data_IF_603055259614
#
_entry.id   IF_603055259614
#
_cell.length_a   1.000
_cell.length_b   1.000
_cell.length_c   1.000
_cell.angle_alpha   90.00
_cell.angle_beta   90.00
_cell.angle_gamma   90.00
#
_symmetry.space_group_name_H-M   'P 1'
#
loop_
_entity.id
_entity.type
_entity.pdbx_description
1 polymer ?
#
# COMPACT_ATOMS: atom_id res chain seq x y z
N UNK A 1 0.65 46.65 -41.19
CA UNK A 1 1.48 46.70 -40.15
C UNK A 1 1.58 47.26 -39.47
N UNK A 2 1.27 46.73 -38.15
CA UNK A 2 1.93 45.83 -37.03
C UNK A 2 0.86 44.94 -36.29
N UNK A 3 0.29 43.75 -36.64
CA UNK A 3 0.51 42.39 -35.82
C UNK A 3 0.82 42.80 -34.15
N UNK A 4 -0.29 42.28 -33.63
CA UNK A 4 -0.16 41.85 -32.35
C UNK A 4 -0.46 40.40 -32.01
N UNK A 5 1.06 40.11 -31.66
CA UNK A 5 0.68 38.46 -31.33
C UNK A 5 1.32 38.05 -29.48
N UNK A 6 -0.17 37.92 -29.17
CA UNK A 6 -0.21 37.33 -27.64
C UNK A 6 0.61 36.00 -27.84
N UNK A 7 1.84 36.10 -26.79
CA UNK A 7 2.50 35.01 -26.87
C UNK A 7 1.64 33.70 -25.47
N UNK A 8 1.45 32.58 -25.94
CA UNK A 8 0.74 31.50 -25.25
C UNK A 8 2.28 31.10 -24.59
N UNK A 9 1.69 31.27 -23.06
CA UNK A 9 3.17 31.12 -22.02
C UNK A 9 2.53 29.41 -22.02
N UNK A 10 3.25 29.00 -22.78
CA UNK A 10 3.59 26.88 -22.68
C UNK A 10 4.45 26.66 -21.93
N UNK A 11 3.63 26.19 -20.46
CA UNK A 11 4.06 25.35 -19.72
C UNK A 11 4.25 24.23 -20.09
N UNK A 12 5.85 24.06 -20.83
CA UNK A 12 5.88 22.54 -22.00
C UNK A 12 7.59 21.99 -21.42
N UNK A 13 8.51 22.39 -20.22
CA UNK A 13 9.91 21.80 -19.99
C UNK A 13 9.54 20.28 -19.15
N UNK A 14 9.81 19.45 -19.37
CA UNK A 14 10.03 18.62 -18.86
C UNK A 14 11.41 18.52 -18.08
N UNK A 15 11.16 19.07 -16.77
CA UNK A 15 12.16 18.74 -16.36
C UNK A 15 12.85 17.50 -15.86
N UNK A 16 14.16 16.97 -16.76
CA UNK A 16 14.50 15.42 -16.23
C UNK A 16 15.44 16.12 -14.98
N UNK A 17 14.80 16.83 -13.72
CA UNK A 17 15.52 16.34 -12.55
C UNK A 17 16.45 15.04 -12.92
N UNK A 18 17.47 14.67 -12.94
CA UNK A 18 18.65 13.72 -12.31
C UNK A 18 18.70 13.80 -11.05
N UNK A 19 17.52 13.40 -9.87
CA UNK A 19 17.76 13.24 -8.50
C UNK A 19 18.25 12.32 -8.38
N UNK A 20 19.82 12.45 -8.32
CA UNK A 20 20.87 11.23 -7.30
C UNK A 20 20.54 11.75 -6.26
N UNK A 21 19.51 10.31 -5.22
CA UNK A 21 18.89 10.37 -4.16
C UNK A 21 18.45 8.94 -3.52
N UNK A 22 19.52 8.00 -3.61
CA UNK A 22 19.14 6.48 -4.37
C UNK A 22 18.82 5.64 -2.15
N UNK A 23 17.98 6.27 -1.76
CA UNK A 23 17.14 5.04 -0.99
C UNK A 23 15.73 5.75 0.08
N UNK A 24 15.67 7.11 0.11
CA UNK A 24 14.78 7.47 0.81
C UNK A 24 12.88 7.51 0.27
N UNK A 25 13.58 8.24 -1.18
CA UNK A 25 11.75 8.13 -1.59
C UNK A 25 11.22 6.74 -1.84
N UNK A 26 12.28 5.97 -2.47
CA UNK A 26 11.55 4.25 -2.77
C UNK A 26 10.75 3.82 -1.53
N UNK A 27 11.44 3.62 -0.15
CA UNK A 27 10.96 3.48 1.20
C UNK A 27 9.98 4.02 1.44
N UNK A 28 9.33 5.15 1.79
CA UNK A 28 8.40 6.62 1.53
C UNK A 28 7.57 6.04 0.37
N UNK A 29 7.51 5.55 -0.61
CA UNK A 29 6.36 5.31 -1.67
C UNK A 29 6.22 4.40 -1.41
N UNK A 30 7.09 3.14 -0.87
CA UNK A 30 6.32 1.68 -1.19
C UNK A 30 6.01 1.51 0.37
N UNK A 31 5.92 2.24 1.19
CA UNK A 31 5.00 2.39 2.43
C UNK A 31 3.97 2.62 2.37
N UNK A 32 3.74 4.11 1.31
CA UNK A 32 2.27 4.54 0.89
C UNK A 32 1.35 3.07 0.37
N UNK A 33 2.49 2.63 -0.26
CA UNK A 33 1.23 1.45 -1.38
C UNK A 33 0.91 0.36 -0.39
N UNK A 34 1.86 0.30 0.57
CA UNK A 34 1.46 -0.92 1.63
C UNK A 34 0.13 -0.08 2.64
N UNK A 35 0.32 1.00 2.96
CA UNK A 35 -0.66 1.78 3.81
C UNK A 35 -2.15 1.39 2.89
N UNK A 36 -2.06 2.17 1.86
CA UNK A 36 -3.29 2.16 0.59
C UNK A 36 -3.40 0.92 0.68
N UNK A 37 -2.90 -0.57 0.67
CA UNK A 37 -3.42 -1.45 0.39
C UNK A 37 -4.16 -2.07 1.44
N UNK A 38 -3.57 -2.00 2.66
CA UNK A 38 -4.38 -1.71 4.04
C UNK A 38 -5.61 -1.84 4.27
N UNK A 39 -5.56 -0.06 3.84
CA UNK A 39 -6.80 0.65 4.00
C UNK A 39 -7.89 -0.25 3.33
N UNK A 40 -7.40 -0.81 1.55
CA UNK A 40 -8.07 -1.04 0.54
C UNK A 40 -8.70 -3.06 1.48
N UNK A 41 -8.05 -3.34 2.27
CA UNK A 41 -8.29 -4.51 2.66
C UNK A 41 -9.54 -4.63 3.49
N UNK A 42 -9.21 -3.38 4.63
CA UNK A 42 -10.26 -3.01 5.62
C UNK A 42 -11.74 -2.57 4.91
N UNK A 43 -11.85 -2.27 3.53
CA UNK A 43 -12.73 -2.07 2.70
C UNK A 43 -13.69 -3.21 2.30
N UNK A 44 -13.33 -4.19 2.13
CA UNK A 44 -13.43 -5.59 2.00
C UNK A 44 -14.09 -6.46 2.88
N UNK A 45 -14.38 -5.86 4.44
CA UNK A 45 -14.69 -6.75 5.63
C UNK A 45 -15.65 -5.61 5.90
N UNK A 46 -16.91 -6.39 6.32
CA UNK A 46 -17.76 -5.66 7.24
C UNK A 46 -17.42 -6.35 8.77
N UNK A 47 -18.05 -5.86 9.94
CA UNK A 47 -18.50 -6.39 11.03
C UNK A 47 -19.75 -6.64 10.98
N UNK A 48 -20.04 -8.10 11.97
CA UNK A 48 -21.54 -8.33 11.74
C UNK A 48 -22.05 -7.07 13.73
N UNK A 49 -23.04 -7.61 13.73
CA UNK A 49 -23.68 -7.81 14.98
C UNK A 49 -23.03 -8.08 16.06
N UNK A 50 -21.95 -8.91 15.88
CA UNK A 50 -21.49 -9.31 17.04
C UNK A 50 -20.06 -8.47 17.09
N UNK A 51 -19.53 -7.70 16.20
CA UNK A 51 -18.47 -6.93 15.81
C UNK A 51 -17.35 -7.62 14.92
N UNK A 52 -17.35 -8.75 14.38
CA UNK A 52 -16.67 -9.99 13.81
C UNK A 52 -16.36 -9.57 12.75
N UNK A 53 -15.40 -9.73 11.78
CA UNK A 53 -14.89 -9.28 10.25
C UNK A 53 -16.06 -10.31 9.45
N UNK A 54 -16.65 -9.92 8.98
CA UNK A 54 -17.26 -11.32 7.78
C UNK A 54 -16.98 -10.65 6.51
N UNK A 55 -16.82 -11.29 5.65
CA UNK A 55 -16.69 -11.30 4.01
C UNK A 55 -17.66 -11.11 3.40
N UNK A 56 -18.59 -10.06 2.88
CA UNK A 56 -20.04 -10.25 2.34
C UNK A 56 -19.85 -10.51 0.78
N UNK A 57 -18.75 -10.45 -0.02
CA UNK A 57 -18.39 -10.58 -0.99
C UNK A 57 -17.43 -11.11 -1.34
N UNK A 58 -17.78 -12.46 -2.29
CA UNK A 58 -16.68 -13.53 -2.68
C UNK A 58 -15.89 -12.31 -3.44
N UNK A 59 -14.28 -12.48 -3.08
CA UNK A 59 -13.07 -11.45 -3.68
C UNK A 59 -12.92 -12.77 -5.56
N UNK A 60 -13.42 -11.50 -5.95
CA UNK A 60 -13.14 -11.85 -7.79
C UNK A 60 -11.93 -12.42 -8.47
N UNK A 61 -10.92 -12.17 -8.06
CA UNK A 61 -9.10 -12.29 -8.47
C UNK A 61 -8.75 -12.93 -7.33
N UNK A 62 -7.12 -13.13 -7.87
CA UNK A 62 -6.14 -13.72 -6.94
C UNK A 62 -5.72 -12.39 -6.08
N UNK A 63 -5.44 -11.42 -6.79
CA UNK A 63 -5.29 -10.05 -6.25
C UNK A 63 -6.24 -9.74 -5.07
N UNK A 64 -7.00 -9.31 -5.29
CA UNK A 64 -8.32 -9.48 -3.97
C UNK A 64 -8.68 -10.00 -3.19
N UNK A 65 -7.76 -11.55 -2.91
CA UNK A 65 -7.70 -12.51 -2.34
C UNK A 65 -6.77 -12.07 -1.10
N UNK A 66 -5.42 -12.05 -2.10
CA UNK A 66 -4.44 -11.57 -1.24
C UNK A 66 -4.50 -10.30 -0.50
N UNK A 67 -5.39 -9.29 -0.76
CA UNK A 67 -5.47 -8.14 -0.40
C UNK A 67 -5.95 -8.16 0.46
N UNK A 68 -7.16 -9.04 0.94
CA UNK A 68 -8.17 -9.34 2.13
C UNK A 68 -7.44 -9.77 3.21
N UNK A 69 -5.98 -10.72 3.02
CA UNK A 69 -5.13 -11.34 4.09
C UNK A 69 -4.62 -10.05 4.86
N UNK A 70 -4.68 -9.16 4.61
CA UNK A 70 -3.51 -8.06 4.71
C UNK A 70 -4.45 -7.38 5.77
N UNK A 71 -6.04 -7.47 6.22
CA UNK A 71 -7.11 -7.01 7.18
C UNK A 71 -6.94 -7.95 8.25
N UNK A 72 -6.47 -9.07 8.08
CA UNK A 72 -6.53 -10.61 8.92
C UNK A 72 -4.63 -10.76 9.70
N UNK A 73 -3.99 -9.71 9.31
CA UNK A 73 -2.54 -9.55 9.43
C UNK A 73 -3.00 -9.56 11.44
N UNK A 74 -1.71 -9.81 12.11
CA UNK A 74 -1.60 -9.55 13.32
C UNK A 74 -1.68 -7.97 13.61
N UNK A 75 -2.81 -7.58 14.77
CA UNK A 75 -3.44 -6.12 14.89
C UNK A 75 -1.98 -5.22 15.52
N UNK A 76 -0.90 -5.65 15.58
CA UNK A 76 0.12 -4.91 16.06
C UNK A 76 1.48 -4.67 14.85
N UNK A 77 1.14 -5.40 14.11
CA UNK A 77 1.50 -5.50 12.74
C UNK A 77 1.25 -4.61 11.51
N UNK A 78 -0.68 -4.16 12.10
CA UNK A 78 -1.26 -3.55 11.30
C UNK A 78 -0.85 -2.19 11.61
N UNK A 79 -0.87 -2.07 12.87
CA UNK A 79 -0.45 -0.65 13.58
C UNK A 79 0.77 -0.12 13.19
N UNK A 80 1.69 -1.00 13.00
CA UNK A 80 3.09 -1.04 12.48
C UNK A 80 3.05 0.08 11.37
N UNK A 81 2.50 -1.22 10.51
CA UNK A 81 2.13 -0.15 8.77
C UNK A 81 1.83 1.22 9.11
N UNK A 82 0.62 1.04 9.62
CA UNK A 82 -0.62 2.52 9.45
C UNK A 82 0.46 3.87 10.16
N UNK A 83 1.63 3.11 11.36
CA UNK A 83 2.74 4.50 12.03
C UNK A 83 3.76 4.43 11.21
N UNK A 84 4.18 3.83 9.60
CA UNK A 84 5.03 3.89 9.24
C UNK A 84 6.49 3.66 9.74
N UNK A 85 6.22 2.00 10.78
CA UNK A 85 6.76 1.58 11.59
C UNK A 85 7.41 0.44 10.84
N UNK A 86 6.98 0.27 9.50
CA UNK A 86 6.99 -1.52 9.03
C UNK A 86 8.77 -1.43 8.98
N UNK A 87 9.33 -2.86 9.22
CA UNK A 87 10.35 -2.93 8.84
C UNK A 87 10.62 -2.88 7.38
N UNK A 88 11.67 -2.62 6.98
CA UNK A 88 12.25 -2.45 5.81
C UNK A 88 12.49 -3.42 4.80
N UNK A 89 12.31 -4.86 5.41
CA UNK A 89 12.14 -6.04 4.63
C UNK A 89 10.41 -5.95 4.21
N UNK A 90 9.67 -5.59 4.93
CA UNK A 90 8.01 -5.34 4.35
C UNK A 90 7.43 -4.92 3.70
N UNK A 91 7.17 -5.52 2.18
CA UNK A 91 6.74 -4.66 1.24
C UNK A 91 5.53 -5.58 0.95
N UNK A 92 4.69 -4.78 0.33
CA UNK A 92 3.58 -5.06 -0.60
C UNK A 92 3.70 -6.74 -1.45
N UNK A 93 4.81 -6.11 -2.21
CA UNK A 93 5.39 -7.48 -3.24
C UNK A 93 5.39 -8.95 -2.54
N UNK A 94 6.39 -8.90 -1.33
CA UNK A 94 6.43 -9.79 -0.39
C UNK A 94 5.47 -10.27 -0.12
N UNK A 95 4.25 -9.85 0.69
CA UNK A 95 2.77 -10.21 0.79
C UNK A 95 2.33 -10.83 -0.27
N UNK A 96 2.35 -10.23 -1.45
CA UNK A 96 1.61 -10.87 -2.84
C UNK A 96 2.14 -11.93 -3.18
N UNK A 97 3.78 -12.59 -2.97
CA UNK A 97 4.54 -13.31 -3.11
C UNK A 97 4.55 -14.80 -2.37
N UNK A 98 4.60 -14.51 -1.25
CA UNK A 98 4.42 -15.43 -0.04
C UNK A 98 3.22 -15.90 0.46
N UNK A 99 3.57 -16.87 0.85
CA UNK A 99 2.15 -17.39 1.99
C UNK A 99 2.17 -17.08 3.17
N UNK A 100 1.51 -16.19 3.67
CA UNK A 100 0.99 -15.63 4.83
C UNK A 100 0.91 -16.59 6.05
N UNK A 101 1.90 -16.47 7.05
CA UNK A 101 1.22 -17.97 7.93
C UNK A 101 -0.14 -17.56 8.84
N UNK A 102 -0.70 -18.58 8.80
CA UNK A 102 -2.10 -18.12 9.62
C UNK A 102 -2.26 -18.08 10.54
N UNK A 103 -1.30 -18.04 11.29
CA UNK A 103 -0.71 -18.04 12.93
C UNK A 103 -0.01 -16.76 12.92
N UNK A 104 -0.87 -15.71 13.79
CA UNK A 104 -0.11 -14.34 14.48
C UNK A 104 0.83 -14.34 15.28
N UNK A 105 1.44 -15.75 15.85
CA UNK A 105 2.82 -15.90 16.49
C UNK A 105 4.05 -15.99 15.19
N UNK A 106 3.53 -16.77 14.03
CA UNK A 106 4.35 -17.49 12.85
C UNK A 106 4.60 -15.65 11.90
N UNK A 107 3.34 -15.13 11.73
CA UNK A 107 3.69 -13.97 10.96
C UNK A 107 4.56 -12.85 12.17
N UNK A 108 4.19 -12.56 13.39
CA UNK A 108 5.47 -11.75 14.17
C UNK A 108 6.92 -12.50 13.77
N UNK A 109 7.09 -13.78 14.21
CA UNK A 109 8.55 -14.43 13.89
C UNK A 109 9.05 -13.74 12.23
N UNK A 110 8.50 -14.32 11.41
CA UNK A 110 8.65 -13.84 9.66
C UNK A 110 9.11 -11.93 9.79
N UNK A 111 8.19 -11.44 10.33
CA UNK A 111 8.08 -9.94 9.70
C UNK A 111 8.75 -8.70 11.46
N UNK A 112 9.46 -9.42 11.84
CA UNK A 112 9.80 -8.76 13.48
C UNK A 112 11.09 -9.16 13.99
#
# INVERSE_FOLDING_TARGET
MLRQHTLPITFGGKDRCSQSGIAETDATTMDQKLIAALKRAHTMIQRDDTGLPVIERRPKGSHERRLIKLAFLDPGLQRDILMGRQPRNMSLAKFLKEPLPLLWSGQIAVFR
#
